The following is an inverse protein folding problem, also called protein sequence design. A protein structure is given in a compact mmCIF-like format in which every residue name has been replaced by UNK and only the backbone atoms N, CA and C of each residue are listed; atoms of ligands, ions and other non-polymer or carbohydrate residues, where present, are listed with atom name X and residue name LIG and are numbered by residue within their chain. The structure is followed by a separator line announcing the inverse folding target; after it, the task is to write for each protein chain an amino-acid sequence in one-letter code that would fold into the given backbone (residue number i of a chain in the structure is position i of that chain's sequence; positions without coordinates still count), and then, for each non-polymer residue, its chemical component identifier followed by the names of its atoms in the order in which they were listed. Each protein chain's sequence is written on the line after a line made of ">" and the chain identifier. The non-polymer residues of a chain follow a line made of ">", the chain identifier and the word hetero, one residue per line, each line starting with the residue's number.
data_IF_656513168178
#
_entry.id   IF_656513168178
#
_cell.length_a   1.000
_cell.length_b   1.000
_cell.length_c   1.000
_cell.angle_alpha   90.00
_cell.angle_beta   90.00
_cell.angle_gamma   90.00
#
_symmetry.space_group_name_H-M   'P 1'
#
loop_
_entity.id
_entity.type
_entity.pdbx_description
1 polymer ?
#
# COMPACT_ATOMS: atom_id res chain seq x y z
N UNK A 1 20.99 -6.82 -12.55
CA UNK A 1 19.67 -5.45 -12.52
C UNK A 1 18.39 -6.25 -12.15
N UNK A 2 17.82 -5.58 -11.72
CA UNK A 2 16.32 -5.99 -11.12
C UNK A 2 15.01 -6.39 -12.18
N UNK A 3 14.26 -7.31 -11.96
CA UNK A 3 13.30 -8.24 -13.39
C UNK A 3 12.64 -6.74 -13.68
N UNK A 4 12.23 -6.02 -12.81
CA UNK A 4 11.49 -5.06 -12.96
C UNK A 4 12.23 -3.85 -13.95
N UNK A 5 13.77 -3.77 -13.79
CA UNK A 5 14.13 -2.54 -14.89
C UNK A 5 14.44 -3.32 -15.98
N UNK A 6 14.72 -4.36 -16.12
CA UNK A 6 14.77 -5.33 -17.54
C UNK A 6 13.68 -5.04 -18.32
N UNK A 7 12.37 -5.50 -17.47
CA UNK A 7 11.01 -5.63 -18.14
C UNK A 7 10.67 -3.93 -18.97
N UNK A 8 11.15 -2.55 -18.07
CA UNK A 8 10.80 -1.83 -18.66
C UNK A 8 11.75 -0.65 -19.68
N UNK A 9 13.06 -1.72 -19.68
CA UNK A 9 13.57 -1.43 -21.35
C UNK A 9 12.79 -1.47 -22.61
N UNK A 10 12.24 -2.18 -22.46
CA UNK A 10 11.47 -2.94 -24.01
C UNK A 10 9.91 -2.79 -23.74
N UNK A 11 9.08 -2.83 -22.88
CA UNK A 11 8.02 -2.75 -22.38
C UNK A 11 7.41 -1.40 -21.68
N UNK A 12 5.83 -0.83 -21.45
CA UNK A 12 5.33 -0.13 -20.78
C UNK A 12 4.28 -1.12 -19.74
N UNK A 13 4.55 -0.83 -18.50
CA UNK A 13 3.75 -1.39 -17.94
C UNK A 13 2.20 -0.47 -17.28
N UNK A 14 1.19 -1.24 -17.49
CA UNK A 14 0.18 -0.46 -16.56
C UNK A 14 -0.06 -0.74 -15.29
N UNK A 15 -0.79 -0.14 -14.31
CA UNK A 15 -0.65 0.07 -12.74
C UNK A 15 -1.79 -0.38 -12.17
N UNK A 16 -2.02 -0.84 -11.70
CA UNK A 16 -3.56 -0.45 -11.07
C UNK A 16 -3.93 1.00 -10.74
N UNK A 17 -5.38 0.90 -10.03
CA UNK A 17 -5.88 1.87 -9.12
C UNK A 17 -5.81 2.28 -8.22
N UNK A 18 -7.16 3.20 -7.56
CA UNK A 18 -6.89 3.64 -6.43
C UNK A 18 -7.84 2.25 -5.75
N UNK A 19 -6.86 1.65 -4.59
CA UNK A 19 -8.48 1.02 -3.53
C UNK A 19 -9.06 1.57 -3.06
N UNK A 20 -8.75 2.75 -2.14
CA UNK A 20 -9.29 3.14 -1.42
C UNK A 20 -11.14 3.84 -1.87
N UNK A 21 -10.87 4.47 -3.09
CA UNK A 21 -12.01 4.90 -4.01
C UNK A 21 -12.71 3.53 -3.90
N UNK A 22 -12.62 2.11 -4.76
CA UNK A 22 -13.84 1.15 -4.57
C UNK A 22 -13.99 0.71 -3.39
N UNK A 23 -12.75 0.86 -2.28
CA UNK A 23 -13.91 0.44 -0.46
C UNK A 23 -14.77 1.40 -0.30
N UNK A 24 -14.43 2.50 -0.47
CA UNK A 24 -15.57 4.00 -0.07
C UNK A 24 -16.70 3.32 -1.00
N UNK A 25 -16.69 2.85 -2.37
CA UNK A 25 -17.98 2.88 -2.63
C UNK A 25 -18.78 1.52 -2.18
N UNK A 26 -18.12 0.46 -1.75
CA UNK A 26 -18.44 -0.80 -0.96
C UNK A 26 -18.91 -0.15 0.67
N UNK A 27 -19.07 1.12 0.95
CA UNK A 27 -19.55 1.38 2.14
C UNK A 27 -18.42 1.19 3.27
N UNK A 28 -16.99 1.02 2.82
CA UNK A 28 -15.80 1.41 4.02
C UNK A 28 -15.81 2.97 4.78
N UNK A 29 -16.21 2.42 6.31
CA UNK A 29 -16.57 3.21 7.85
C UNK A 29 -15.38 3.87 8.10
N UNK A 30 -14.07 3.06 7.59
CA UNK A 30 -12.56 3.78 8.57
C UNK A 30 -11.86 3.97 7.37
N UNK A 31 -10.43 3.78 7.85
CA UNK A 31 -9.56 4.17 6.45
C UNK A 31 -9.09 2.75 5.79
N UNK A 32 -8.81 3.38 4.52
CA UNK A 32 -8.74 1.94 3.68
C UNK A 32 -7.77 1.16 3.83
N UNK A 33 -6.28 1.29 4.41
CA UNK A 33 -5.80 1.00 5.10
C UNK A 33 -5.85 -0.22 6.15
N UNK A 34 -6.87 0.06 6.94
CA UNK A 34 -7.59 -0.72 8.41
C UNK A 34 -8.28 -2.76 7.11
N UNK A 35 -8.83 -2.04 6.75
CA UNK A 35 -9.39 -3.49 5.80
C UNK A 35 -8.30 -4.38 5.25
N UNK A 36 -6.90 -4.29 5.93
CA UNK A 36 -6.04 -5.26 5.37
C UNK A 36 -5.55 -6.29 6.70
N UNK A 37 -6.55 -5.77 7.90
CA UNK A 37 -6.60 -6.40 8.83
C UNK A 37 -8.04 -6.97 9.40
N UNK A 38 -9.09 -6.58 8.77
CA UNK A 38 -9.98 -6.56 9.25
C UNK A 38 -10.96 -7.32 7.64
N UNK A 39 -10.56 -6.87 6.72
CA UNK A 39 -11.24 -7.56 5.61
C UNK A 39 -10.00 -7.69 4.58
N UNK A 40 -9.46 -8.41 4.49
CA UNK A 40 -8.11 -9.13 3.71
C UNK A 40 -8.57 -9.61 2.56
N UNK A 41 -10.04 -10.32 2.50
CA UNK A 41 -10.58 -10.18 0.86
C UNK A 41 -10.82 -9.59 0.14
N UNK A 42 -11.61 -8.45 1.03
CA UNK A 42 -11.93 -7.48 -0.10
C UNK A 42 -10.97 -7.21 -0.62
N UNK A 43 -9.94 -6.55 0.02
CA UNK A 43 -8.66 -6.33 -0.66
C UNK A 43 -7.97 -7.20 -1.61
N UNK A 44 -7.61 -8.23 -1.23
CA UNK A 44 -7.23 -9.36 -2.36
C UNK A 44 -8.20 -9.49 -3.68
N UNK A 45 -9.43 -9.11 -3.33
CA UNK A 45 -10.58 -9.43 -4.83
C UNK A 45 -10.17 -7.72 -5.77
N UNK A 46 -10.10 -6.96 -4.87
CA UNK A 46 -9.65 -5.61 -5.59
C UNK A 46 -8.28 -5.75 -6.47
N UNK A 47 -7.51 -6.27 -5.73
CA UNK A 47 -6.22 -6.51 -6.67
C UNK A 47 -6.41 -7.71 -7.69
N UNK A 48 -6.85 -8.91 -7.33
CA UNK A 48 -7.36 -9.47 -8.60
C UNK A 48 -8.20 -8.85 -10.02
N UNK A 49 -8.99 -8.29 -9.74
CA UNK A 49 -9.68 -7.82 -10.65
C UNK A 49 -9.17 -6.47 -11.15
N UNK A 50 -7.77 -6.13 -10.48
CA UNK A 50 -6.64 -5.25 -11.41
C UNK A 50 -6.04 -6.34 -12.57
N UNK A 51 -5.49 -7.00 -12.04
CA UNK A 51 -4.33 -7.66 -12.53
C UNK A 51 -5.65 -9.01 -13.90
N UNK A 52 -6.73 -8.81 -13.39
CA UNK A 52 -7.90 -9.41 -14.12
C UNK A 52 -8.29 -8.12 -15.59
N UNK A 53 -8.07 -7.16 -15.04
CA UNK A 53 -8.18 -6.07 -16.21
C UNK A 53 -7.20 -6.03 -17.19
N UNK A 54 -5.77 -6.23 -16.46
CA UNK A 54 -4.88 -6.65 -17.47
C UNK A 54 -3.35 -5.09 -16.76
N UNK A 55 -3.81 -4.81 -15.56
CA UNK A 55 -2.69 -4.40 -14.61
C UNK A 55 -0.93 -5.41 -14.42
N UNK A 56 -0.03 -4.82 -14.72
CA UNK A 56 1.24 -5.81 -15.07
C UNK A 56 1.44 -5.33 -13.39
N UNK A 57 1.31 -4.27 -12.96
CA UNK A 57 1.53 -3.82 -11.45
C UNK A 57 0.47 -3.31 -10.33
N UNK A 58 0.73 -4.21 -9.41
CA UNK A 58 -0.26 -3.73 -8.31
C UNK A 58 0.76 -2.95 -7.28
N UNK A 59 -0.02 -2.03 -6.65
CA UNK A 59 0.23 -1.64 -5.32
C UNK A 59 -0.75 -2.13 -4.09
N UNK A 60 0.44 -2.04 -2.91
CA UNK A 60 -0.10 -2.09 -1.67
C UNK A 60 -0.90 -1.23 -1.13
N UNK A 61 -1.85 -1.64 -0.26
CA UNK A 61 -2.73 -0.61 0.17
C UNK A 61 -2.88 -0.02 1.17
N UNK A 62 -1.51 0.66 1.22
CA UNK A 62 -0.04 0.95 2.25
C UNK A 62 -0.52 2.50 2.25
N UNK A 63 -1.10 3.22 1.45
CA UNK A 63 -0.61 5.11 1.21
C UNK A 63 -1.02 6.12 2.18
N UNK A 64 -2.08 5.35 3.29
CA UNK A 64 -2.47 6.20 4.48
C UNK A 64 -1.45 5.30 5.92
N UNK A 65 -0.92 4.53 5.62
CA UNK A 65 -0.08 3.28 6.26
C UNK A 65 1.01 4.31 7.29
N UNK A 66 0.85 5.36 7.84
CA UNK A 66 1.51 6.07 8.09
C UNK A 66 1.63 6.48 10.10
N UNK A 67 2.20 6.60 10.56
CA UNK A 67 1.95 7.06 11.94
C UNK A 67 0.53 8.19 12.25
N UNK A 68 0.66 9.38 11.38
CA UNK A 68 0.21 10.56 12.19
C UNK A 68 -1.39 10.63 10.95
N UNK A 69 -1.42 9.51 10.08
CA UNK A 69 -2.73 9.48 9.63
C UNK A 69 -3.16 8.11 10.59
N UNK A 70 -3.11 7.16 10.73
CA UNK A 70 -3.52 5.81 11.32
C UNK A 70 -3.88 6.49 13.21
N UNK A 71 -3.52 7.23 13.85
CA UNK A 71 -3.62 8.26 14.52
C UNK A 71 -5.03 8.79 14.69
N UNK A 72 -5.72 9.49 13.50
CA UNK A 72 -7.01 9.62 13.13
C UNK A 72 -7.66 8.78 13.53
N UNK A 73 -7.67 7.51 13.72
CA UNK A 73 -8.88 6.17 13.84
C UNK A 73 -7.75 5.25 14.94
N UNK A 74 -7.04 5.79 16.05
CA UNK A 74 -6.75 4.91 16.53
C UNK A 74 -5.78 4.25 16.57
N UNK A 75 -4.61 4.03 15.32
CA UNK A 75 -4.43 2.58 14.96
C UNK A 75 -3.06 2.90 14.50
N UNK A 76 -2.52 4.11 14.96
CA UNK A 76 -0.73 4.17 14.99
C UNK A 76 0.07 3.10 14.75
N UNK A 77 -0.19 2.60 16.52
CA UNK A 77 0.83 1.23 16.84
C UNK A 77 0.50 0.10 15.83
N UNK A 78 -0.58 -0.03 15.05
CA UNK A 78 -0.60 -0.63 13.93
C UNK A 78 0.27 -0.92 12.97
N UNK A 79 1.33 0.44 12.41
CA UNK A 79 1.75 0.36 11.03
C UNK A 79 2.22 -0.72 10.54
N UNK A 80 2.99 -1.51 11.76
CA UNK A 80 4.16 -2.75 10.84
C UNK A 80 3.27 -3.99 10.47
N UNK A 81 1.88 -4.08 11.14
CA UNK A 81 1.13 -5.36 10.99
C UNK A 81 0.43 -4.73 9.76
N UNK A 82 -0.34 -3.58 9.61
CA UNK A 82 -1.12 -3.02 8.04
C UNK A 82 -0.32 -3.74 6.82
N UNK A 83 1.01 -2.70 7.02
CA UNK A 83 2.56 -3.22 6.11
C UNK A 83 2.34 -4.78 5.65
N UNK A 84 2.69 -5.32 6.76
CA UNK A 84 2.69 -6.82 6.66
C UNK A 84 1.83 -7.39 6.05
N UNK A 85 0.13 -7.06 6.40
CA UNK A 85 -0.74 -7.59 6.24
C UNK A 85 -0.86 -7.43 4.25
N UNK A 86 -1.10 -5.95 4.19
CA UNK A 86 -1.17 -5.43 3.10
C UNK A 86 0.03 -6.04 1.57
N UNK A 87 1.15 -6.59 2.48
CA UNK A 87 2.46 -7.12 1.39
C UNK A 87 1.80 -8.41 1.20
N UNK A 88 1.50 -9.05 2.08
CA UNK A 88 0.80 -11.21 2.37
C UNK A 88 -0.60 -10.61 1.42
N UNK A 89 -1.17 -9.72 1.42
CA UNK A 89 -2.74 -9.95 0.00
C UNK A 89 -1.91 -9.79 -1.02
N UNK A 90 -1.34 -8.27 -1.15
CA UNK A 90 -0.40 -8.61 -2.76
C UNK A 90 0.05 -9.45 -2.92
N UNK A 91 1.03 -10.46 -2.14
CA UNK A 91 1.21 -11.57 -2.38
C UNK A 91 0.81 -12.35 -2.96
N UNK A 92 -0.68 -12.73 -2.29
CA UNK A 92 -1.70 -13.65 -2.85
C UNK A 92 -2.29 -13.46 -3.81
N UNK A 93 -2.47 -12.20 -4.07
CA UNK A 93 -3.16 -11.84 -5.69
C UNK A 93 -2.32 -11.93 -6.35
N UNK A 94 -1.28 -11.64 -6.55
CA UNK A 94 -0.53 -11.89 -7.96
C UNK A 94 -0.25 -13.34 -8.37
N UNK A 95 0.12 -13.37 -9.47
CA UNK A 95 0.54 -13.72 -10.62
C UNK A 95 2.24 -13.74 -10.50
N UNK A 96 3.00 -14.61 -11.28
CA UNK A 96 4.23 -14.81 -11.93
C UNK A 96 5.11 -13.21 -12.68
N UNK A 97 3.48 -13.08 -13.34
CA UNK A 97 4.23 -11.90 -13.93
C UNK A 97 3.82 -10.20 -13.36
N UNK A 98 3.33 -10.75 -12.47
CA UNK A 98 2.58 -9.20 -11.63
C UNK A 98 4.03 -8.75 -11.08
N UNK A 99 4.06 -7.67 -11.05
CA UNK A 99 5.35 -6.99 -10.16
C UNK A 99 4.29 -6.28 -9.13
N UNK A 100 4.58 -6.13 -7.68
CA UNK A 100 4.13 -5.41 -6.87
C UNK A 100 5.00 -4.51 -6.25
N UNK A 101 4.49 -3.19 -6.19
CA UNK A 101 4.96 -2.05 -5.92
C UNK A 101 4.50 -1.64 -4.07
N UNK A 102 5.55 -1.57 -3.39
CA UNK A 102 5.11 -0.89 -1.99
C UNK A 102 4.79 0.76 -2.21
N UNK A 103 3.35 1.00 -1.52
CA UNK A 103 3.28 2.65 -1.59
C UNK A 103 3.85 3.24 0.03
N UNK A 104 4.15 4.06 -0.62
CA UNK A 104 4.33 5.23 0.62
C UNK A 104 3.83 6.52 0.27
N UNK A 105 2.49 7.07 1.42
CA UNK A 105 1.99 7.87 0.74
C UNK A 105 2.41 9.12 1.91
N UNK A 106 1.88 10.68 1.36
CA UNK A 106 2.51 11.66 2.08
C UNK A 106 1.38 12.03 3.51
N UNK A 107 2.46 13.19 3.80
CA UNK A 107 0.94 13.87 5.06
C UNK A 107 -0.05 14.88 4.86
N UNK A 108 -0.85 14.92 3.53
CA UNK A 108 -1.76 15.66 2.79
C UNK A 108 -2.88 15.72 3.76
N UNK A 109 -3.61 16.57 4.38
CA UNK A 109 -4.94 16.52 5.31
C UNK A 109 -4.22 16.68 6.86
N UNK A 110 -3.35 16.42 7.15
CA UNK A 110 -2.35 16.48 8.60
C UNK A 110 -2.40 18.37 8.28
N UNK A 111 -2.66 18.59 9.42
CA UNK A 111 -2.42 20.04 9.88
C UNK A 111 -0.74 20.43 9.91
N UNK A 112 -0.60 21.11 8.92
CA UNK A 112 1.21 21.21 9.16
C UNK A 112 1.69 22.32 10.32
N UNK A 113 0.87 22.69 11.16
CA UNK A 113 1.87 23.34 12.65
C UNK A 113 1.71 22.31 13.75
N UNK A 114 1.57 21.08 13.36
CA UNK A 114 1.39 19.33 14.01
C UNK A 114 2.42 18.75 13.65
N UNK A 115 3.40 19.15 12.73
CA UNK A 115 4.35 18.22 11.78
C UNK A 115 5.93 19.05 11.98
N UNK A 116 6.55 18.59 12.60
CA UNK A 116 8.07 19.00 12.22
C UNK A 116 8.76 18.29 11.03
N UNK A 117 9.43 18.85 10.56
CA UNK A 117 10.39 18.01 8.83
C UNK A 117 10.39 16.77 9.44
N UNK A 118 11.32 16.99 11.06
CA UNK A 118 12.42 15.77 11.37
C UNK A 118 10.84 14.66 11.53
N UNK A 119 9.73 14.78 12.19
CA UNK A 119 8.60 14.38 12.27
C UNK A 119 8.51 13.64 10.69
N UNK A 120 8.11 14.34 9.88
CA UNK A 120 7.92 14.03 8.58
C UNK A 120 8.99 12.76 8.01
N UNK A 121 9.90 13.02 8.25
CA UNK A 121 11.15 12.41 7.91
C UNK A 121 11.61 10.99 8.19
N UNK A 122 11.27 11.16 9.69
CA UNK A 122 11.05 9.94 10.60
C UNK A 122 9.69 8.92 10.13
N UNK A 123 8.91 9.07 9.91
CA UNK A 123 7.84 8.38 9.72
C UNK A 123 7.65 8.32 8.38
N UNK A 124 8.51 8.94 7.65
CA UNK A 124 8.39 8.60 6.04
C UNK A 124 9.63 7.39 6.25
N UNK A 125 10.52 7.29 6.72
CA UNK A 125 11.66 6.42 6.75
C UNK A 125 11.20 5.05 7.18
N UNK A 126 10.23 5.50 8.32
CA UNK A 126 9.55 3.85 8.80
C UNK A 126 8.97 3.47 7.76
N UNK A 127 7.57 4.38 6.98
CA UNK A 127 7.25 3.85 6.26
C UNK A 127 7.78 2.69 5.03
N UNK A 128 9.01 3.48 4.72
CA UNK A 128 9.71 2.88 3.42
C UNK A 128 10.52 1.64 4.04
N UNK A 129 11.19 1.65 5.53
CA UNK A 129 11.84 0.61 5.56
C UNK A 129 10.71 -0.66 6.33
N UNK A 130 10.00 -0.27 6.80
CA UNK A 130 9.06 -1.79 6.90
C UNK A 130 8.27 -2.02 5.59
N UNK A 131 7.88 -1.21 4.59
CA UNK A 131 7.30 -1.66 3.26
C UNK A 131 8.65 -2.53 2.91
N UNK A 132 9.67 -2.06 2.65
CA UNK A 132 11.17 -2.76 2.20
C UNK A 132 11.10 -4.30 2.45
N UNK A 133 11.40 -4.42 3.87
CA UNK A 133 11.37 -5.52 5.04
C UNK A 133 10.35 -6.40 4.65
N UNK A 134 9.25 -6.03 4.24
CA UNK A 134 8.10 -7.24 3.83
C UNK A 134 8.14 -7.64 2.31
N UNK A 135 8.44 -6.38 1.67
CA UNK A 135 8.59 -6.76 -0.06
C UNK A 135 9.87 -7.79 -0.59
N UNK A 136 10.96 -7.75 0.14
CA UNK A 136 12.19 -7.96 -0.18
C UNK A 136 12.07 -10.19 0.63
N UNK A 137 11.23 -10.02 1.21
CA UNK A 137 10.78 -11.46 1.76
C UNK A 137 10.40 -12.31 0.73
N UNK A 138 10.84 -12.96 -0.15
CA UNK A 138 10.08 -14.29 -1.53
C UNK A 138 10.94 -15.70 -0.44
#
# INVERSE_FOLDING_TARGET
>A
MSRLLNHLKNNVLVADGAIGTILYSEGLDTCPEAYNLTHPNKVERIHRSYIEAGADVIQTNTYGANFEKLKVFGLEHKVKEIHKAAVQIAKRAANKETFILGTVGGFRGIKQEDLSLSTIQYHTDNQIDTSVSYTHLR
#
